data_IF_214806698708
#
_entry.id   IF_214806698708
#
_cell.length_a   1.000
_cell.length_b   1.000
_cell.length_c   1.000
_cell.angle_alpha   90.00
_cell.angle_beta   90.00
_cell.angle_gamma   90.00
#
_symmetry.space_group_name_H-M   'P 1'
#
loop_
_entity.id
_entity.type
_entity.pdbx_description
1 polymer ?
#
# COMPACT_ATOMS: atom_id res chain seq x y z
N UNK A 1 -7.16 22.56 40.19
CA UNK A 1 -6.24 23.65 40.54
C UNK A 1 -6.32 24.87 39.25
N UNK A 2 -6.67 26.21 39.55
CA UNK A 2 -6.61 27.18 38.12
C UNK A 2 -5.13 27.73 38.52
N UNK A 3 -4.71 28.13 36.87
CA UNK A 3 -3.78 28.92 36.89
C UNK A 3 -4.95 29.79 35.67
N UNK A 4 -4.27 31.07 35.79
CA UNK A 4 -4.68 32.13 34.78
C UNK A 4 -4.46 31.89 33.27
N UNK A 5 -5.02 32.44 32.45
CA UNK A 5 -5.44 32.52 31.08
C UNK A 5 -4.60 33.36 30.26
N UNK A 6 -4.45 34.66 31.26
CA UNK A 6 -3.73 35.73 31.00
C UNK A 6 -2.64 35.88 30.09
N UNK A 7 -1.43 35.18 30.36
CA UNK A 7 -0.06 35.35 29.65
C UNK A 7 -0.40 34.69 28.24
N UNK A 8 -0.88 33.92 27.93
CA UNK A 8 -0.94 32.73 27.07
C UNK A 8 -1.81 33.81 25.79
N UNK A 9 -3.38 34.68 26.51
CA UNK A 9 -3.57 35.43 25.47
C UNK A 9 -3.08 36.74 24.36
N UNK A 10 -1.81 37.09 25.62
CA UNK A 10 -0.93 38.78 25.42
C UNK A 10 0.04 37.78 23.89
N UNK A 11 1.09 36.77 24.63
CA UNK A 11 1.29 36.19 22.97
C UNK A 11 0.77 35.68 21.99
N UNK A 12 -0.27 35.25 21.75
CA UNK A 12 -1.11 34.84 20.56
C UNK A 12 -2.22 35.88 20.05
N UNK A 13 -2.27 37.57 20.94
CA UNK A 13 -2.85 38.45 19.92
C UNK A 13 -1.36 39.33 19.60
N UNK A 14 -0.20 39.29 19.93
CA UNK A 14 0.67 40.09 19.29
C UNK A 14 1.05 39.18 17.71
N UNK A 15 0.55 37.89 17.52
CA UNK A 15 1.03 37.09 16.66
C UNK A 15 -0.20 37.46 15.59
N UNK A 16 -1.18 38.11 15.79
CA UNK A 16 -2.20 38.41 14.71
C UNK A 16 -2.95 36.88 13.98
N UNK A 17 -3.26 36.04 14.86
CA UNK A 17 -3.56 34.50 14.85
C UNK A 17 -4.72 34.39 15.27
N UNK A 18 -6.20 35.20 15.00
CA UNK A 18 -7.62 35.19 15.08
C UNK A 18 -8.14 33.91 14.37
N UNK A 19 -7.41 32.48 14.26
CA UNK A 19 -8.10 31.39 14.11
C UNK A 19 -8.28 30.42 15.10
N UNK A 20 -9.38 30.19 15.45
CA UNK A 20 -10.25 29.07 16.40
C UNK A 20 -8.84 28.05 17.35
N UNK A 21 -8.55 29.55 18.30
CA UNK A 21 -7.59 28.38 19.83
C UNK A 21 -8.84 27.74 20.74
N UNK A 22 -8.99 26.19 20.36
CA UNK A 22 -9.94 25.30 21.52
C UNK A 22 -8.56 24.63 22.31
N UNK A 23 -8.24 25.36 23.64
CA UNK A 23 -7.64 24.78 24.86
C UNK A 23 -8.37 23.75 25.73
N UNK A 24 -8.30 22.83 25.79
CA UNK A 24 -8.71 21.77 26.49
C UNK A 24 -7.34 21.01 27.85
N UNK A 25 -7.64 21.33 28.89
CA UNK A 25 -6.93 20.90 29.96
C UNK A 25 -7.28 19.44 30.11
N UNK A 26 -6.37 18.63 30.49
CA UNK A 26 -6.30 17.17 30.70
C UNK A 26 -5.45 16.98 31.52
N UNK A 27 -5.76 16.94 32.98
CA UNK A 27 -4.54 16.45 34.07
C UNK A 27 -4.49 14.96 33.90
N UNK A 28 -2.84 14.50 33.57
CA UNK A 28 -2.51 13.14 33.86
C UNK A 28 -1.24 12.70 34.59
N UNK A 29 -1.99 11.83 35.86
CA UNK A 29 -0.87 11.14 36.67
C UNK A 29 -0.13 10.17 36.07
N UNK A 30 0.76 9.92 36.39
CA UNK A 30 1.53 8.39 36.39
C UNK A 30 1.42 8.18 37.52
N UNK A 31 2.22 6.30 37.44
CA UNK A 31 2.49 5.94 38.72
C UNK A 31 3.43 5.80 39.46
N UNK A 32 3.89 6.87 39.31
CA UNK A 32 5.79 6.72 39.90
C UNK A 32 5.37 8.32 40.74
N UNK A 33 4.23 8.84 40.48
CA UNK A 33 4.69 10.09 41.24
C UNK A 33 5.22 11.53 40.60
N UNK A 34 4.07 12.45 40.88
CA UNK A 34 4.83 13.86 40.69
C UNK A 34 4.32 14.76 39.26
N UNK A 35 4.53 14.59 38.57
CA UNK A 35 4.77 15.66 37.13
C UNK A 35 3.25 15.38 36.55
N UNK A 36 2.64 16.55 36.63
CA UNK A 36 1.38 17.20 35.86
C UNK A 36 1.82 18.05 34.76
N UNK A 37 1.48 17.60 33.51
CA UNK A 37 1.75 18.23 32.07
C UNK A 37 0.21 18.70 31.73
N UNK A 38 0.46 19.36 30.97
CA UNK A 38 -0.53 20.44 30.05
C UNK A 38 -0.22 19.97 28.38
N UNK A 39 -1.20 19.49 27.71
CA UNK A 39 -1.20 20.10 26.16
C UNK A 39 -2.01 21.08 26.07
N UNK A 40 -1.70 21.59 24.52
CA UNK A 40 -2.36 23.64 24.29
C UNK A 40 -1.89 22.69 22.68
N UNK A 41 -3.57 22.54 22.31
CA UNK A 41 -3.60 22.88 20.81
C UNK A 41 -3.52 23.84 19.92
N UNK A 42 -2.88 23.85 19.15
CA UNK A 42 -2.58 25.39 18.66
C UNK A 42 -2.82 24.77 16.70
N UNK A 43 -4.01 25.45 16.48
CA UNK A 43 -4.18 25.14 14.88
C UNK A 43 -4.19 24.22 14.16
N UNK A 44 -5.22 24.34 13.58
CA UNK A 44 -5.61 23.66 11.77
C UNK A 44 -5.17 22.75 11.39
N UNK A 45 -3.39 22.77 11.86
CA UNK A 45 -2.54 22.21 10.95
C UNK A 45 -1.92 21.42 11.74
N UNK A 46 -2.40 20.42 11.97
CA UNK A 46 -1.56 19.28 12.79
C UNK A 46 -0.21 19.43 13.57
N UNK A 47 0.37 20.68 13.99
CA UNK A 47 1.39 21.13 14.56
C UNK A 47 0.67 20.97 16.38
N UNK A 48 1.20 19.76 17.45
CA UNK A 48 1.17 19.73 19.21
C UNK A 48 2.60 20.02 19.34
N UNK A 49 2.65 21.19 20.29
CA UNK A 49 3.77 21.87 21.61
C UNK A 49 3.25 21.00 22.44
N UNK A 50 3.64 20.27 23.37
CA UNK A 50 3.69 19.87 25.23
C UNK A 50 4.61 20.83 25.50
N UNK A 51 4.13 22.05 26.55
CA UNK A 51 4.99 22.65 28.01
C UNK A 51 4.44 22.11 28.94
N UNK A 52 5.78 22.70 29.51
CA UNK A 52 6.04 21.98 30.87
C UNK A 52 4.94 23.07 31.96
N UNK A 53 4.91 22.94 33.31
CA UNK A 53 4.99 23.64 34.06
C UNK A 53 4.99 25.39 34.11
N UNK A 54 6.35 25.47 33.25
CA UNK A 54 6.80 26.76 33.15
C UNK A 54 6.12 27.40 31.77
N UNK A 55 5.90 26.59 30.56
CA UNK A 55 5.75 26.95 29.80
C UNK A 55 6.39 26.79 28.56
N UNK A 56 7.96 25.87 29.14
CA UNK A 56 8.65 25.64 28.28
C UNK A 56 8.40 24.45 27.01
N UNK A 57 9.03 24.29 26.46
CA UNK A 57 8.85 23.09 25.37
C UNK A 57 9.26 21.86 25.97
N UNK A 58 8.96 20.92 26.58
CA UNK A 58 8.81 19.41 27.13
C UNK A 58 9.46 18.33 26.14
N UNK A 59 10.39 17.82 26.61
CA UNK A 59 11.24 17.02 26.27
C UNK A 59 11.08 15.53 26.15
N UNK A 60 11.13 14.83 25.47
CA UNK A 60 10.56 13.21 25.27
C UNK A 60 11.47 12.44 26.83
N UNK A 61 12.59 12.98 27.05
CA UNK A 61 12.94 12.01 28.39
C UNK A 61 12.23 12.35 29.37
N UNK A 62 12.00 13.31 29.72
CA UNK A 62 11.86 13.75 30.80
C UNK A 62 10.70 13.73 31.06
N UNK A 63 9.23 13.03 30.61
CA UNK A 63 7.96 12.74 30.96
C UNK A 63 7.40 10.76 30.85
N UNK A 64 8.24 9.91 31.55
CA UNK A 64 8.41 8.94 31.64
C UNK A 64 7.32 8.45 30.61
N UNK A 65 7.61 8.18 29.48
CA UNK A 65 6.53 7.30 28.52
C UNK A 65 5.07 8.18 28.20
N UNK A 66 4.69 9.37 29.16
CA UNK A 66 3.15 10.38 29.15
C UNK A 66 3.15 10.43 27.75
N UNK A 67 4.07 10.79 26.90
CA UNK A 67 4.27 11.26 25.48
C UNK A 67 3.78 10.22 24.47
N UNK A 68 4.16 9.18 24.86
CA UNK A 68 3.35 8.08 23.59
C UNK A 68 1.93 7.72 24.39
N UNK A 69 1.54 7.68 25.38
CA UNK A 69 0.14 7.27 25.88
C UNK A 69 -0.74 8.35 25.17
N UNK A 70 -0.25 9.99 25.60
CA UNK A 70 -1.27 10.84 25.56
C UNK A 70 -0.96 11.04 23.59
N UNK A 71 -0.03 10.60 23.31
CA UNK A 71 0.19 10.87 21.33
C UNK A 71 -1.04 9.66 21.03
N UNK A 72 -0.71 8.62 21.49
CA UNK A 72 -2.13 7.36 21.48
C UNK A 72 -3.53 7.97 21.32
N UNK A 73 -3.91 8.47 22.36
CA UNK A 73 -5.50 9.13 22.76
C UNK A 73 -5.70 10.28 22.15
N UNK A 74 -4.76 11.08 21.28
CA UNK A 74 -5.00 12.34 20.91
C UNK A 74 -5.31 12.01 19.64
N UNK A 75 -4.41 10.83 18.89
CA UNK A 75 -4.97 10.48 17.47
C UNK A 75 -6.08 9.38 17.38
N UNK A 76 -6.36 8.83 18.74
CA UNK A 76 -7.86 7.75 18.73
C UNK A 76 -9.04 9.19 18.29
N UNK A 77 -9.14 10.03 19.19
CA UNK A 77 -9.86 11.65 19.10
C UNK A 77 -10.04 11.97 17.73
N UNK A 78 -9.04 12.53 16.87
CA UNK A 78 -9.06 13.20 15.59
C UNK A 78 -9.71 11.73 14.45
N UNK A 79 -9.37 10.46 14.63
CA UNK A 79 -10.47 10.09 14.56
C UNK A 79 -11.75 9.83 13.87
N UNK A 80 -12.72 9.88 15.18
CA UNK A 80 -13.68 10.15 15.62
C UNK A 80 -14.50 11.46 15.05
N UNK A 81 -13.56 12.44 14.74
CA UNK A 81 -14.75 13.59 14.34
C UNK A 81 -14.89 14.29 13.50
N UNK A 82 -13.76 13.58 12.01
CA UNK A 82 -13.86 13.48 10.65
C UNK A 82 -15.18 12.96 10.46
N UNK A 83 -16.60 12.91 10.62
CA UNK A 83 -17.47 12.49 10.12
C UNK A 83 -18.76 13.60 10.01
N UNK A 84 -18.74 14.89 9.47
CA UNK A 84 -19.08 15.71 9.32
C UNK A 84 -19.07 16.17 7.69
N UNK A 85 -19.84 15.80 7.06
CA UNK A 85 -19.99 16.29 5.56
C UNK A 85 -20.53 17.49 5.22
N UNK A 86 -19.79 18.44 5.17
CA UNK A 86 -20.24 19.90 4.48
C UNK A 86 -20.80 19.68 3.00
N UNK A 87 -21.92 20.01 2.53
CA UNK A 87 -22.88 20.46 1.17
C UNK A 87 -21.85 21.27 0.25
N UNK A 88 -21.53 21.20 -1.07
CA UNK A 88 -20.71 21.82 -1.35
C UNK A 88 -22.08 23.29 -2.01
N UNK A 89 -20.67 24.50 -2.50
CA UNK A 89 -20.98 25.63 -2.64
C UNK A 89 -21.62 25.89 -3.90
N UNK A 90 -22.83 25.82 -4.78
CA UNK A 90 -22.88 26.20 -6.12
C UNK A 90 -21.96 27.74 -6.66
N UNK A 91 -21.29 27.43 -7.51
CA UNK A 91 -20.85 28.61 -8.27
C UNK A 91 -21.72 28.50 -10.06
N UNK A 92 -21.75 29.50 -10.60
CA UNK A 92 -22.90 29.75 -11.89
C UNK A 92 -21.96 31.19 -12.33
N UNK A 93 -21.71 30.77 -13.97
CA UNK A 93 -21.08 31.26 -15.17
C UNK A 93 -20.69 31.09 -16.21
N UNK A 94 -21.76 30.12 -17.70
CA UNK A 94 -22.19 31.41 -18.32
C UNK A 94 -21.07 31.07 -19.54
N UNK A 95 -21.95 30.66 -20.24
CA UNK A 95 -20.77 30.23 -22.03
C UNK A 95 -21.20 31.57 -22.80
N UNK A 96 -20.57 31.87 -24.44
CA UNK A 96 -21.22 32.49 -25.27
C UNK A 96 -20.82 30.98 -26.11
N UNK A 97 -21.75 31.14 -27.39
CA UNK A 97 -22.07 30.25 -28.35
C UNK A 97 -21.58 30.09 -30.22
N UNK A 98 -20.91 30.27 -30.68
CA UNK A 98 -21.03 29.93 -31.96
C UNK A 98 -21.58 29.03 -32.87
N UNK A 99 -22.62 28.84 -33.77
CA UNK A 99 -23.16 28.21 -34.84
C UNK A 99 -21.85 27.64 -36.29
N UNK A 100 -22.12 27.00 -36.88
CA UNK A 100 -22.74 26.04 -37.57
C UNK A 100 -22.30 24.92 -38.50
N UNK A 101 -22.82 24.24 -39.00
CA UNK A 101 -22.54 23.79 -40.70
C UNK A 101 -21.95 22.49 -40.66
N UNK A 102 -22.32 21.26 -41.57
CA UNK A 102 -23.40 20.86 -42.10
C UNK A 102 -23.46 19.34 -42.97
N UNK A 103 -24.35 18.72 -42.70
CA UNK A 103 -24.11 17.09 -42.94
C UNK A 103 -24.06 17.00 -44.65
N UNK A 104 -23.58 15.51 -45.21
CA UNK A 104 -25.00 14.84 -45.70
C UNK A 104 -24.19 13.54 -45.23
N UNK A 105 -25.02 12.58 -44.97
CA UNK A 105 -26.50 11.77 -45.62
C UNK A 105 -25.35 10.82 -46.45
N UNK A 106 -25.28 9.22 -45.98
CA UNK A 106 -25.78 8.68 -47.42
C UNK A 106 -26.06 6.88 -46.62
N UNK A 107 -26.95 6.39 -47.07
CA UNK A 107 -27.59 4.96 -47.13
C UNK A 107 -27.79 4.63 -48.45
N UNK A 108 -28.34 3.63 -49.23
CA UNK A 108 -28.93 2.33 -49.23
C UNK A 108 -28.23 0.87 -49.30
N UNK A 109 -29.39 -0.17 -48.44
CA UNK A 109 -29.55 -0.86 -49.45
C UNK A 109 -29.17 -2.74 -49.43
N UNK A 110 -30.26 -3.24 -49.21
CA UNK A 110 -30.75 -4.69 -49.39
C UNK A 110 -29.84 -6.18 -48.82
N UNK A 111 -30.68 -6.66 -48.03
CA UNK A 111 -30.45 -8.35 -48.01
C UNK A 111 -30.78 -9.14 -49.40
N UNK A 112 -30.88 -10.45 -49.77
CA UNK A 112 -31.68 -11.24 -49.77
C UNK A 112 -31.41 -12.79 -48.98
N UNK A 113 -31.94 -12.99 -47.43
CA UNK A 113 -32.77 -14.64 -47.53
C UNK A 113 -31.74 -16.34 -48.29
N UNK A 114 -31.58 -16.90 -47.31
CA UNK A 114 -32.63 -17.90 -47.69
C UNK A 114 -32.37 -19.00 -46.54
N UNK A 115 -33.43 -19.80 -45.48
CA UNK A 115 -33.28 -20.98 -44.50
C UNK A 115 -34.09 -22.08 -45.66
N UNK A 116 -34.43 -23.13 -45.41
CA UNK A 116 -34.15 -24.10 -44.46
C UNK A 116 -33.63 -25.50 -45.06
N UNK A 117 -32.61 -26.24 -44.36
CA UNK A 117 -33.03 -28.01 -44.28
C UNK A 117 -33.37 -28.53 -43.45
N UNK A 118 -34.20 -29.63 -42.69
CA UNK A 118 -34.35 -30.23 -41.83
C UNK A 118 -33.89 -31.62 -41.56
N UNK A 119 -33.46 -31.95 -40.11
CA UNK A 119 -34.02 -33.38 -39.55
C UNK A 119 -33.08 -34.47 -40.07
N UNK A 120 -32.49 -35.33 -38.82
CA UNK A 120 -32.68 -36.59 -38.92
C UNK A 120 -32.00 -37.05 -37.90
N UNK A 121 -32.64 -37.31 -36.50
CA UNK A 121 -32.21 -38.48 -35.74
C UNK A 121 -33.24 -39.45 -35.61
N UNK A 122 -32.56 -40.90 -35.71
CA UNK A 122 -33.12 -41.03 -34.00
C UNK A 122 -32.10 -42.57 -33.74
N UNK A 123 -31.75 -42.91 -32.24
CA UNK A 123 -31.77 -43.47 -31.05
C UNK A 123 -30.79 -44.58 -31.80
N UNK A 124 -30.46 -45.88 -30.81
CA UNK A 124 -30.01 -45.58 -29.33
C UNK A 124 -29.22 -46.35 -28.56
N UNK A 125 -28.33 -46.31 -28.24
CA UNK A 125 -27.58 -47.58 -27.15
C UNK A 125 -27.50 -47.06 -25.67
N UNK A 126 -28.06 -48.15 -24.60
CA UNK A 126 -27.52 -48.88 -23.50
C UNK A 126 -27.32 -48.28 -22.38
N UNK A 127 -27.81 -48.37 -21.30
CA UNK A 127 -27.27 -47.97 -19.80
C UNK A 127 -26.67 -48.80 -19.41
N UNK A 128 -25.52 -47.79 -18.57
CA UNK A 128 -24.88 -48.79 -17.51
C UNK A 128 -25.28 -47.95 -16.22
N UNK A 129 -26.06 -48.69 -15.58
CA UNK A 129 -26.33 -47.61 -13.90
C UNK A 129 -24.96 -48.19 -13.22
N UNK A 130 -24.44 -47.31 -12.54
CA UNK A 130 -23.47 -46.91 -11.28
C UNK A 130 -24.19 -45.71 -10.53
N UNK A 131 -25.35 -45.74 -9.48
CA UNK A 131 -25.53 -44.56 -8.64
C UNK A 131 -24.87 -44.61 -7.75
N UNK A 132 -24.71 -43.17 -7.43
CA UNK A 132 -24.12 -42.10 -6.64
C UNK A 132 -23.36 -42.76 -4.94
N UNK A 133 -22.36 -42.74 -4.74
CA UNK A 133 -22.10 -42.37 -3.21
C UNK A 133 -22.36 -40.90 -2.99
N UNK A 134 -23.55 -41.14 -1.73
CA UNK A 134 -23.84 -39.48 -1.28
C UNK A 134 -22.91 -38.86 -0.53
N UNK A 135 -22.12 -38.22 -0.96
CA UNK A 135 -20.89 -37.72 0.37
C UNK A 135 -22.05 -36.21 0.77
N UNK A 136 -22.44 -36.49 2.16
CA UNK A 136 -22.69 -35.86 2.84
C UNK A 136 -22.34 -34.34 3.37
N UNK A 137 -22.77 -33.83 2.31
CA UNK A 137 -21.89 -32.20 2.39
C UNK A 137 -22.22 -31.82 4.00
N UNK A 138 -20.77 -31.03 4.57
CA UNK A 138 -20.76 -30.83 5.89
C UNK A 138 -21.48 -29.49 6.15
N UNK A 139 -22.23 -30.10 6.95
CA UNK A 139 -23.56 -28.78 7.80
C UNK A 139 -22.66 -27.36 7.82
N UNK A 140 -23.04 -26.44 7.04
CA UNK A 140 -22.25 -25.12 7.48
C UNK A 140 -22.60 -24.64 8.87
N UNK A 141 -22.01 -24.50 9.57
CA UNK A 141 -22.29 -23.60 11.05
C UNK A 141 -23.16 -22.33 11.03
N UNK A 142 -23.95 -22.36 11.98
CA UNK A 142 -24.92 -21.32 11.95
C UNK A 142 -24.15 -19.39 12.15
N UNK A 143 -23.05 -19.84 12.57
CA UNK A 143 -22.26 -18.00 13.36
C UNK A 143 -21.38 -17.81 12.29
N UNK A 144 -21.11 -17.93 11.00
CA UNK A 144 -20.57 -16.87 10.45
C UNK A 144 -21.56 -16.19 10.07
N UNK A 145 -21.21 -14.33 9.92
CA UNK A 145 -21.74 -13.57 9.03
C UNK A 145 -21.70 -13.68 7.69
N UNK A 146 -22.50 -13.83 7.08
CA UNK A 146 -22.34 -13.75 5.22
C UNK A 146 -21.38 -13.06 4.92
N UNK A 147 -20.15 -12.94 4.69
CA UNK A 147 -18.96 -12.20 4.66
C UNK A 147 -18.96 -12.40 2.78
N UNK A 148 -19.39 -11.24 2.46
CA UNK A 148 -19.93 -11.02 0.81
C UNK A 148 -18.75 -11.61 -0.24
N UNK A 149 -18.37 -12.48 -0.70
CA UNK A 149 -17.46 -13.12 -1.58
C UNK A 149 -16.84 -11.87 -2.41
N UNK A 150 -16.10 -12.02 -2.44
CA UNK A 150 -14.81 -10.91 -3.77
C UNK A 150 -14.58 -11.92 -4.84
N UNK A 151 -14.58 -11.47 -6.11
CA UNK A 151 -13.87 -12.35 -7.60
C UNK A 151 -12.56 -11.96 -6.70
N UNK A 152 -12.05 -13.14 -7.59
CA UNK A 152 -10.64 -13.31 -7.78
C UNK A 152 -9.36 -12.72 -7.63
N UNK A 153 -8.63 -12.30 -7.71
CA UNK A 153 -7.54 -11.03 -8.06
C UNK A 153 -6.42 -11.81 -7.85
N UNK A 154 -5.50 -11.12 -9.38
CA UNK A 154 -4.26 -11.64 -9.55
C UNK A 154 -3.50 -10.75 -9.68
N UNK A 155 -2.06 -10.70 -9.25
CA UNK A 155 -1.23 -9.68 -9.73
C UNK A 155 0.12 -10.68 -10.05
N UNK A 156 1.06 -9.95 -10.83
CA UNK A 156 2.45 -10.17 -11.15
C UNK A 156 3.28 -9.91 -10.15
N UNK A 157 4.26 -10.41 -10.06
CA UNK A 157 5.82 -9.92 -9.35
C UNK A 157 6.54 -10.17 -9.57
N UNK A 158 7.85 -9.58 -9.64
CA UNK A 158 9.11 -9.65 -10.23
C UNK A 158 10.00 -8.99 -9.11
N UNK A 159 11.03 -9.03 -8.63
CA UNK A 159 12.41 -9.25 -7.84
C UNK A 159 13.04 -8.70 -8.46
N UNK A 160 14.04 -8.22 -7.77
CA UNK A 160 16.13 -8.23 -7.63
C UNK A 160 16.47 -8.54 -9.40
N UNK A 161 15.67 -7.62 -10.23
CA UNK A 161 16.33 -7.84 -12.02
C UNK A 161 15.95 -6.57 -12.40
N UNK A 162 16.61 -5.93 -13.59
CA UNK A 162 17.68 -6.82 -14.22
C UNK A 162 19.05 -6.01 -13.67
N UNK A 163 19.85 -6.83 -13.21
CA UNK A 163 21.64 -6.51 -12.81
C UNK A 163 22.25 -6.54 -13.94
N UNK A 164 22.07 -6.95 -15.28
CA UNK A 164 22.81 -7.00 -16.36
C UNK A 164 21.96 -6.61 -17.77
N UNK A 165 22.79 -6.81 -18.99
CA UNK A 165 22.18 -6.23 -20.64
C UNK A 165 21.29 -7.83 -20.58
N UNK A 166 22.41 -8.95 -20.24
CA UNK A 166 21.04 -10.29 -20.46
C UNK A 166 20.13 -10.15 -19.83
N UNK A 167 19.83 -9.76 -18.52
CA UNK A 167 18.76 -9.57 -17.42
C UNK A 167 17.72 -8.68 -18.00
N UNK A 168 18.21 -7.37 -18.63
CA UNK A 168 17.35 -6.65 -18.94
C UNK A 168 16.57 -7.01 -20.30
N UNK A 169 17.11 -7.70 -21.22
CA UNK A 169 16.22 -8.57 -22.62
C UNK A 169 15.26 -9.76 -21.47
N UNK A 170 15.92 -10.12 -20.65
CA UNK A 170 14.97 -11.22 -20.21
C UNK A 170 13.85 -10.27 -19.55
N UNK A 171 14.10 -9.26 -18.80
CA UNK A 171 13.06 -8.37 -17.86
C UNK A 171 11.62 -7.98 -19.40
N UNK A 172 12.18 -7.48 -20.12
CA UNK A 172 11.63 -7.32 -21.36
C UNK A 172 10.51 -8.36 -21.89
N UNK A 173 11.29 -9.61 -22.46
CA UNK A 173 10.86 -10.50 -22.42
C UNK A 173 9.61 -11.26 -21.27
N UNK A 174 9.79 -10.89 -20.34
CA UNK A 174 8.53 -11.06 -19.30
C UNK A 174 8.08 -10.02 -19.42
N UNK A 175 7.91 -8.78 -19.55
CA UNK A 175 7.05 -8.58 -19.96
C UNK A 175 6.19 -8.55 -21.15
N UNK A 176 6.68 -8.86 -22.62
CA UNK A 176 6.17 -9.26 -23.32
C UNK A 176 5.36 -10.58 -23.31
N UNK A 177 5.65 -11.38 -22.37
CA UNK A 177 4.87 -13.11 -22.00
C UNK A 177 4.12 -12.10 -21.45
N UNK A 178 3.85 -11.57 -20.17
CA UNK A 178 2.33 -10.92 -19.43
C UNK A 178 1.44 -10.73 -20.16
N UNK A 179 1.77 -9.45 -21.12
CA UNK A 179 0.91 -8.80 -22.26
C UNK A 179 -0.22 -9.49 -22.93
N UNK A 180 0.65 -10.85 -23.44
CA UNK A 180 -0.53 -11.99 -24.11
C UNK A 180 -1.25 -12.74 -23.39
N UNK A 181 -0.53 -12.99 -21.39
CA UNK A 181 -1.54 -13.52 -20.94
C UNK A 181 -1.95 -13.03 -19.48
N UNK A 182 -2.02 -11.73 -19.56
CA UNK A 182 -2.69 -11.28 -18.37
C UNK A 182 -4.00 -11.57 -18.63
N UNK A 183 -4.66 -11.14 -19.31
CA UNK A 183 -6.27 -11.48 -19.54
C UNK A 183 -6.64 -12.86 -18.95
N UNK A 184 -6.09 -13.76 -19.17
CA UNK A 184 -6.28 -15.13 -19.16
C UNK A 184 -5.93 -15.73 -18.29
N UNK A 185 -5.25 -14.59 -17.61
CA UNK A 185 -4.56 -15.52 -15.33
C UNK A 185 -5.49 -14.28 -14.94
N UNK A 186 -6.34 -13.41 -15.69
CA UNK A 186 -6.86 -12.33 -14.62
C UNK A 186 -5.70 -11.28 -13.65
N UNK A 187 -4.96 -11.16 -14.42
CA UNK A 187 -3.94 -10.37 -13.71
C UNK A 187 -4.29 -8.75 -13.73
N UNK A 188 -4.31 -8.14 -12.62
CA UNK A 188 -4.80 -6.82 -12.93
C UNK A 188 -3.60 -5.64 -12.47
N UNK A 189 -2.94 -6.10 -11.97
CA UNK A 189 -1.45 -5.07 -12.14
C UNK A 189 -0.32 -6.36 -12.13
N UNK A 190 1.25 -5.55 -12.20
CA UNK A 190 2.31 -5.84 -11.91
C UNK A 190 3.18 -5.19 -10.98
N UNK A 191 3.60 -5.84 -10.26
CA UNK A 191 4.61 -4.88 -8.90
C UNK A 191 6.51 -5.84 -9.57
N UNK A 192 7.10 -4.65 -9.22
CA UNK A 192 8.49 -4.90 -9.11
C UNK A 192 8.63 -4.63 -7.70
N UNK A 193 9.78 -5.70 -6.94
CA UNK A 193 9.82 -5.30 -5.75
C UNK A 193 11.31 -4.91 -5.51
N UNK A 194 11.81 -3.99 -5.85
CA UNK A 194 12.85 -3.03 -5.86
C UNK A 194 14.61 -4.32 -6.83
N UNK A 195 15.04 -3.69 -5.76
CA UNK A 195 16.57 -4.26 -6.66
C UNK A 195 16.74 -4.27 -8.17
N UNK A 196 16.88 -3.40 -8.98
CA UNK A 196 17.01 -2.71 -10.14
C UNK A 196 18.27 -2.52 -10.63
N UNK A 197 19.00 -2.07 -9.76
CA UNK A 197 20.37 -1.61 -9.97
C UNK A 197 21.95 -3.17 -9.90
N UNK A 198 21.94 -4.27 -10.44
CA UNK A 198 23.69 -4.79 -9.75
C UNK A 198 24.59 -4.04 -9.87
N UNK A 199 24.44 -2.39 -9.92
CA UNK A 199 25.79 -1.93 -10.06
C UNK A 199 26.39 -1.58 -8.86
N UNK A 200 27.31 -1.38 -8.32
CA UNK A 200 27.60 -0.44 -7.07
C UNK A 200 28.10 0.98 -8.14
N UNK A 201 27.44 1.27 -9.05
CA UNK A 201 28.02 2.64 -9.87
C UNK A 201 26.60 3.51 -10.05
N UNK A 202 25.80 2.81 -9.47
CA UNK A 202 24.18 3.45 -9.95
C UNK A 202 24.02 4.06 -11.07
N UNK A 203 24.89 3.86 -12.10
CA UNK A 203 24.77 4.70 -13.71
C UNK A 203 22.97 4.83 -13.98
N UNK A 204 22.97 6.27 -14.05
CA UNK A 204 21.31 6.66 -14.51
C UNK A 204 20.74 5.95 -15.61
N UNK A 205 21.36 5.69 -16.71
CA UNK A 205 21.26 4.62 -17.78
C UNK A 205 20.42 3.12 -17.71
N UNK A 206 20.87 2.81 -16.54
CA UNK A 206 20.13 1.67 -15.90
C UNK A 206 19.01 1.61 -15.54
N UNK A 207 18.26 3.10 -14.77
CA UNK A 207 16.92 3.09 -14.59
C UNK A 207 16.48 3.78 -15.85
N UNK A 208 17.04 4.24 -16.55
CA UNK A 208 16.51 4.88 -17.88
C UNK A 208 15.97 3.64 -18.79
N UNK A 209 16.98 2.93 -18.47
CA UNK A 209 16.56 1.37 -19.42
C UNK A 209 15.20 0.77 -18.99
N UNK A 210 15.00 0.36 -17.42
CA UNK A 210 14.23 0.05 -16.86
C UNK A 210 12.83 0.04 -16.91
N UNK A 211 12.93 2.09 -17.22
CA UNK A 211 11.50 2.53 -17.57
C UNK A 211 11.28 2.07 -18.73
N UNK A 212 12.22 2.28 -19.47
CA UNK A 212 11.96 2.01 -20.69
C UNK A 212 11.11 0.92 -21.19
N UNK A 213 11.70 -0.37 -20.31
CA UNK A 213 10.96 -1.72 -20.15
C UNK A 213 9.96 -1.82 -19.90
N UNK A 214 9.61 -1.39 -18.21
CA UNK A 214 8.76 -1.43 -17.82
C UNK A 214 7.00 -0.75 -18.20
N UNK A 215 7.70 0.03 -18.49
CA UNK A 215 6.49 1.41 -19.44
C UNK A 215 5.92 0.87 -20.50
N UNK A 216 6.50 -0.55 -21.45
CA UNK A 216 5.73 -1.60 -21.60
C UNK A 216 4.72 -2.39 -21.85
N UNK A 217 4.65 -2.34 -20.62
CA UNK A 217 3.35 -3.14 -20.03
C UNK A 217 2.14 -2.67 -20.08
N UNK A 218 1.30 -3.81 -20.30
CA UNK A 218 -0.62 -2.83 -20.79
C UNK A 218 -1.18 -3.41 -19.55
N UNK A 219 -0.36 -3.75 -18.08
CA UNK A 219 -0.95 -3.44 -16.72
C UNK A 219 -0.84 -2.46 -16.45
N UNK A 220 -1.01 -1.63 -15.54
CA UNK A 220 -0.52 -0.76 -14.13
C UNK A 220 0.68 -1.65 -13.42
N UNK A 221 1.64 -1.03 -13.52
CA UNK A 221 2.91 -1.21 -12.67
C UNK A 221 3.21 -0.48 -11.56
N UNK A 222 3.83 -0.87 -10.36
CA UNK A 222 4.11 -0.40 -8.72
C UNK A 222 5.39 -1.23 -9.24
N UNK A 223 6.17 -0.09 -8.45
CA UNK A 223 7.95 -0.25 -8.41
C UNK A 223 7.87 -0.01 -6.76
N UNK A 224 9.04 -0.76 -5.88
CA UNK A 224 9.59 0.27 -4.75
C UNK A 224 10.53 -0.24 -4.74
N UNK A 225 11.73 1.25 -3.92
CA UNK A 225 13.16 0.71 -4.29
C UNK A 225 13.64 -0.47 -3.49
N UNK A 226 14.74 -1.17 -3.58
CA UNK A 226 15.40 -1.97 -2.51
C UNK A 226 17.00 -1.78 -2.42
N UNK A 227 17.56 -2.44 -1.89
CA UNK A 227 19.02 -1.79 -1.05
C UNK A 227 19.82 -1.10 -2.40
N UNK A 228 19.74 -2.10 -3.46
CA UNK A 228 20.96 -1.49 -4.56
C UNK A 228 20.59 -0.30 -4.94
N UNK A 229 18.99 0.65 -4.86
CA UNK A 229 18.95 1.67 -5.06
C UNK A 229 19.29 2.84 -4.21
N UNK A 230 19.61 2.43 -3.04
CA UNK A 230 19.29 2.93 -1.44
C UNK A 230 20.52 3.23 -1.39
N UNK A 231 20.90 2.01 0.06
CA UNK A 231 22.24 2.14 0.64
C UNK A 231 24.01 1.09 0.44
N UNK A 232 23.29 0.12 -0.87
CA UNK A 232 24.55 -0.40 -1.44
C UNK A 232 25.10 0.75 -2.52
N UNK A 233 24.46 1.70 -3.14
CA UNK A 233 24.72 3.03 -3.93
C UNK A 233 25.96 3.77 -2.87
N UNK A 234 27.41 4.19 -3.23
CA UNK A 234 27.76 5.12 -2.55
C UNK A 234 27.67 6.61 -2.74
N UNK A 235 26.77 6.79 -3.77
CA UNK A 235 25.93 8.16 -3.72
C UNK A 235 24.44 7.64 -3.68
N UNK A 236 24.28 7.46 -2.42
CA UNK A 236 22.47 7.77 -2.17
C UNK A 236 21.99 9.10 -3.23
N UNK A 237 22.34 10.02 -2.85
CA UNK A 237 21.60 11.08 -3.29
C UNK A 237 21.20 10.91 -5.03
N UNK A 238 22.50 10.99 -5.57
CA UNK A 238 22.46 10.32 -7.06
C UNK A 238 21.54 9.25 -7.27
N UNK A 239 21.79 8.03 -6.33
CA UNK A 239 20.63 7.06 -6.84
C UNK A 239 19.61 7.07 -6.83
N UNK A 240 18.61 8.20 -5.45
CA UNK A 240 17.53 8.57 -4.86
C UNK A 240 17.24 9.44 -5.60
N UNK A 241 18.13 10.22 -6.25
CA UNK A 241 17.30 11.07 -7.70
C UNK A 241 16.71 10.62 -8.59
N UNK A 242 17.59 9.53 -8.87
CA UNK A 242 17.39 9.01 -10.23
C UNK A 242 16.58 8.10 -9.91
N UNK A 243 15.99 7.32 -8.98
CA UNK A 243 14.90 6.57 -8.38
C UNK A 243 13.54 7.36 -8.35
N UNK A 244 13.29 8.22 -8.05
CA UNK A 244 12.39 9.44 -8.26
C UNK A 244 11.91 10.10 -9.44
N UNK A 245 13.10 10.12 -10.43
CA UNK A 245 12.65 10.48 -11.87
C UNK A 245 12.12 10.04 -12.53
N UNK A 246 12.46 8.46 -12.47
CA UNK A 246 12.06 7.14 -13.43
C UNK A 246 10.75 6.68 -12.88
N UNK A 247 10.65 6.40 -11.05
CA UNK A 247 9.67 5.59 -10.75
C UNK A 247 8.97 6.22 -9.94
N UNK A 248 9.21 7.17 -9.07
CA UNK A 248 7.98 8.02 -8.27
C UNK A 248 6.81 7.53 -8.64
N UNK A 249 5.99 7.55 -8.24
CA UNK A 249 4.34 7.26 -8.66
C UNK A 249 4.20 6.96 -10.12
N UNK A 250 4.82 5.59 -10.18
CA UNK A 250 5.47 5.11 -11.42
C UNK A 250 3.75 4.96 -12.59
N UNK A 251 2.99 4.19 -11.48
CA UNK A 251 1.68 4.14 -12.23
C UNK A 251 0.77 5.03 -12.54
N UNK A 252 1.32 6.04 -12.08
CA UNK A 252 0.67 7.69 -12.63
C UNK A 252 1.27 8.51 -13.66
N UNK A 253 2.31 7.90 -13.79
CA UNK A 253 3.07 8.38 -15.22
C UNK A 253 2.79 7.74 -16.26
N UNK A 254 2.16 6.73 -16.20
CA UNK A 254 2.37 5.82 -17.69
C UNK A 254 0.76 5.17 -17.51
N UNK A 255 -0.11 5.09 -16.31
CA UNK A 255 -1.40 4.43 -16.25
C UNK A 255 -2.49 4.84 -15.59
N UNK A 256 -2.33 6.23 -15.23
CA UNK A 256 -3.25 6.94 -14.91
C UNK A 256 -4.31 6.82 -15.00
N UNK A 257 -5.28 6.64 -13.80
CA UNK A 257 -6.49 6.37 -13.82
C UNK A 257 -7.13 4.97 -13.89
N UNK A 258 -6.20 3.86 -14.37
CA UNK A 258 -6.76 2.43 -14.28
C UNK A 258 -6.76 1.85 -12.96
N UNK A 259 -6.19 1.90 -12.25
CA UNK A 259 -6.42 1.78 -10.24
C UNK A 259 -6.91 2.48 -9.63
N UNK A 260 -7.69 2.52 -8.68
CA UNK A 260 -7.56 3.13 -7.49
C UNK A 260 -6.57 2.89 -6.33
N UNK A 261 -5.22 3.56 -7.03
CA UNK A 261 -3.67 3.49 -6.13
C UNK A 261 -3.37 4.43 -5.46
N UNK A 262 -3.31 4.80 -4.00
CA UNK A 262 -3.26 6.19 -3.42
C UNK A 262 -2.02 5.69 -2.36
N UNK A 263 -1.07 6.79 -2.97
CA UNK A 263 0.43 7.13 -2.05
C UNK A 263 0.22 7.65 -1.20
N UNK A 264 1.07 7.51 -0.85
CA UNK A 264 1.14 8.09 1.19
C UNK A 264 2.06 9.66 0.99
N UNK A 265 1.37 10.41 1.56
CA UNK A 265 2.05 12.11 1.19
C UNK A 265 3.41 11.91 2.07
N UNK A 266 4.39 12.69 1.15
CA UNK A 266 5.73 12.81 1.82
C UNK A 266 6.78 11.57 1.48
N UNK A 267 5.63 10.18 1.32
CA UNK A 267 6.20 9.16 0.65
C UNK A 267 5.86 8.64 -0.63
N UNK A 268 5.75 9.25 -1.63
CA UNK A 268 5.21 8.73 -2.19
C UNK A 268 5.68 7.69 -3.24
N UNK A 269 7.13 6.67 -3.30
CA UNK A 269 7.23 5.54 -3.37
C UNK A 269 6.76 4.09 -2.30
N UNK A 270 5.67 4.53 -1.15
CA UNK A 270 5.27 3.52 -0.73
C UNK A 270 3.61 3.95 -1.51
N UNK A 271 2.44 2.72 -1.59
CA UNK A 271 1.16 2.99 -2.26
C UNK A 271 -0.11 1.98 -1.79
N UNK A 272 -0.79 2.09 -1.68
CA UNK A 272 -1.80 0.79 -1.02
C UNK A 272 -2.95 1.42 -2.24
N UNK A 273 -3.81 -0.40 -2.57
CA UNK A 273 -4.84 -0.30 -3.43
C UNK A 273 -5.98 -1.12 -2.80
N UNK A 274 -6.98 -1.15 -2.84
CA UNK A 274 -8.32 -1.94 -2.32
C UNK A 274 -8.66 -2.59 -3.67
N UNK A 275 -8.78 -3.69 -3.98
CA UNK A 275 -9.36 -4.12 -5.32
C UNK A 275 -10.10 -5.74 -4.84
N UNK A 276 -11.31 -5.20 -5.15
CA UNK A 276 -12.71 -6.70 -4.91
C UNK A 276 -11.78 -7.31 -3.22
N UNK A 277 -11.97 -6.49 -2.55
CA UNK A 277 -11.86 -6.97 -1.05
C UNK A 277 -10.12 -7.14 -0.42
N UNK A 278 -9.21 -7.68 -1.59
CA UNK A 278 -8.01 -7.46 -0.92
C UNK A 278 -7.08 -6.01 -1.45
N UNK A 279 -6.49 -6.42 -0.52
CA UNK A 279 -5.77 -4.75 0.59
C UNK A 279 -4.22 -5.01 0.35
N UNK A 280 -3.37 -4.40 -0.93
CA UNK A 280 -2.10 -4.64 -1.30
C UNK A 280 -1.44 -3.33 -0.33
N UNK A 281 -0.73 -3.12 0.22
CA UNK A 281 0.48 -1.92 0.51
C UNK A 281 1.35 -2.19 0.13
N UNK A 282 2.06 -0.98 -0.68
CA UNK A 282 3.93 -1.36 -1.11
C UNK A 282 4.39 -0.14 0.21
N UNK A 283 5.73 -0.61 0.41
CA UNK A 283 6.26 -0.20 1.55
C UNK A 283 7.63 -0.22 1.24
N UNK A 284 8.44 1.17 1.27
CA UNK A 284 9.48 1.41 1.15
C UNK A 284 10.45 0.34 2.31
N UNK A 285 10.77 -0.90 2.00
CA UNK A 285 11.32 -1.25 3.61
C UNK A 285 12.56 -1.95 2.90
N UNK A 286 13.68 -1.00 3.09
CA UNK A 286 15.19 -1.04 2.81
C UNK A 286 15.90 -2.56 3.39
N UNK A 287 16.57 -3.33 2.37
CA UNK A 287 17.00 -4.29 2.95
C UNK A 287 18.56 -4.63 2.97
N UNK A 288 19.68 -5.43 2.47
CA UNK A 288 21.12 -5.33 2.43
C UNK A 288 21.79 -5.15 3.57
N UNK A 289 23.02 -5.07 3.11
CA UNK A 289 24.00 -5.13 4.53
C UNK A 289 24.22 -3.48 4.39
N UNK A 290 24.28 -2.73 2.83
CA UNK A 290 24.43 -0.99 2.48
C UNK A 290 24.65 -0.41 4.13
N UNK A 291 25.13 0.78 4.01
CA UNK A 291 25.45 1.43 5.40
C UNK A 291 23.72 2.74 5.06
N UNK A 292 22.43 2.51 5.83
CA UNK A 292 21.94 3.38 5.88
C UNK A 292 22.22 5.23 5.58
N UNK A 293 21.45 6.03 4.89
CA UNK A 293 21.85 7.35 4.66
C UNK A 293 21.80 7.91 6.43
N UNK A 294 20.98 7.17 7.40
CA UNK A 294 21.84 7.59 8.92
C UNK A 294 20.40 6.71 9.49
N UNK A 295 20.61 6.41 10.60
CA UNK A 295 20.05 5.26 11.53
C UNK A 295 18.67 6.35 12.01
N UNK A 296 18.96 7.48 12.50
CA UNK A 296 17.22 8.47 12.56
C UNK A 296 16.91 8.51 11.11
N UNK A 297 16.99 8.45 9.90
CA UNK A 297 16.10 8.36 8.42
C UNK A 297 16.04 6.88 8.25
N UNK A 298 16.25 6.23 8.86
CA UNK A 298 16.18 4.40 8.51
C UNK A 298 14.89 4.58 9.85
N UNK A 299 14.97 4.88 11.09
CA UNK A 299 13.81 5.12 12.11
C UNK A 299 12.15 5.95 11.49
N UNK A 300 12.70 6.89 11.12
CA UNK A 300 11.68 7.65 10.66
C UNK A 300 10.73 6.81 9.57
N UNK A 301 11.38 6.41 8.66
CA UNK A 301 10.69 5.28 7.44
C UNK A 301 9.91 4.21 7.73
N UNK A 302 10.80 3.68 9.08
CA UNK A 302 9.76 2.60 9.67
C UNK A 302 8.66 3.08 10.31
N UNK A 303 8.88 3.90 10.91
CA UNK A 303 7.71 5.23 11.75
C UNK A 303 6.82 5.17 10.68
N UNK A 304 7.07 5.98 9.69
CA UNK A 304 6.06 6.22 8.52
C UNK A 304 5.59 4.90 7.77
N UNK A 305 6.07 3.97 7.67
CA UNK A 305 5.44 2.78 7.02
C UNK A 305 4.67 2.07 7.94
N UNK A 306 5.07 1.93 9.29
CA UNK A 306 4.08 1.28 10.01
C UNK A 306 2.51 2.44 10.22
N UNK A 307 3.18 3.75 10.02
CA UNK A 307 1.21 4.47 10.42
C UNK A 307 1.14 4.24 9.01
N UNK A 308 1.56 4.67 7.78
CA UNK A 308 0.68 4.18 6.60
C UNK A 308 0.23 2.86 6.17
N UNK A 309 0.66 1.72 6.99
CA UNK A 309 0.12 0.40 7.17
C UNK A 309 -1.21 0.37 7.89
N UNK A 310 -0.93 0.94 9.37
CA UNK A 310 -2.07 0.72 10.10
C UNK A 310 -3.29 1.31 9.75
N UNK A 311 -2.96 2.81 8.79
CA UNK A 311 -4.37 3.66 8.77
C UNK A 311 -4.73 2.84 7.35
N UNK A 312 -4.29 2.25 6.42
CA UNK A 312 -4.49 1.78 5.44
C UNK A 312 -5.50 0.24 5.81
N UNK A 313 -5.21 -0.84 6.93
CA UNK A 313 -5.55 -1.52 7.71
C UNK A 313 -6.59 -1.18 8.45
N UNK A 314 -6.50 0.01 8.80
CA UNK A 314 -7.87 0.58 10.10
C UNK A 314 -9.41 0.67 8.69
N UNK A 315 -9.05 1.41 8.15
CA UNK A 315 -9.56 2.24 6.86
C UNK A 315 -10.66 1.30 6.05
N UNK A 316 -9.39 0.30 5.90
CA UNK A 316 -10.54 -0.63 5.03
C UNK A 316 -10.65 -2.02 6.13
N UNK A 317 -10.65 -1.81 7.25
CA UNK A 317 -11.01 -3.22 8.15
C UNK A 317 -12.16 -3.83 7.63
N UNK A 318 -13.64 -3.36 7.08
CA UNK A 318 -14.87 -4.10 7.43
C UNK A 318 -15.06 -4.27 5.61
N UNK A 319 -14.12 -3.91 4.92
CA UNK A 319 -14.14 -4.06 3.62
C UNK A 319 -13.10 -5.32 3.18
N UNK A 320 -11.65 -5.62 3.84
CA UNK A 320 -11.37 -6.40 3.66
C UNK A 320 -11.30 -7.65 3.69
N UNK A 321 -10.89 -8.55 2.77
CA UNK A 321 -11.32 -10.27 2.85
C UNK A 321 -9.55 -10.89 2.67
N UNK A 322 -8.50 -10.35 2.26
CA UNK A 322 -7.19 -10.49 2.30
C UNK A 322 -6.24 -9.52 2.41
N UNK A 323 -5.01 -9.45 3.17
CA UNK A 323 -4.22 -8.55 2.93
C UNK A 323 -2.60 -8.81 2.56
N UNK A 324 -2.15 -7.95 1.56
CA UNK A 324 -0.54 -8.45 0.88
C UNK A 324 0.12 -6.86 0.80
N UNK A 325 1.17 -7.19 2.36
CA UNK A 325 2.10 -6.38 2.08
C UNK A 325 3.60 -6.24 0.98
N UNK A 326 4.04 -5.50 0.33
CA UNK A 326 5.00 -5.81 -0.58
C UNK A 326 6.16 -4.94 0.27
N UNK A 327 7.29 -5.19 -0.02
CA UNK A 327 8.52 -4.36 0.35
C UNK A 327 9.52 -5.40 -0.28
N UNK A 328 10.78 -4.44 -0.12
CA UNK A 328 11.79 -5.30 -0.68
C UNK A 328 12.94 -6.12 0.22
N UNK A 329 12.88 -5.74 1.70
CA UNK A 329 13.28 -5.92 2.42
C UNK A 329 13.31 -7.59 3.07
N UNK A 330 14.29 -8.58 3.29
CA UNK A 330 13.76 -10.03 4.29
C UNK A 330 13.84 -9.16 5.36
N UNK A 331 13.03 -9.66 6.66
CA UNK A 331 12.89 -8.90 7.88
C UNK A 331 14.08 -9.47 8.74
N UNK A 332 15.12 -8.53 9.02
CA UNK A 332 15.96 -9.16 10.09
C UNK A 332 16.05 -8.30 11.54
N UNK A 333 16.37 -8.85 12.35
CA UNK A 333 16.62 -8.27 13.79
C UNK A 333 17.76 -7.92 13.96
N UNK A 334 18.29 -6.72 14.74
CA UNK A 334 19.78 -6.12 14.34
C UNK A 334 20.44 -5.86 13.01
N UNK A 335 19.81 -5.75 12.36
CA UNK A 335 20.17 -4.70 11.29
C UNK A 335 20.14 -3.74 11.52
N UNK A 336 21.74 -3.25 12.04
CA UNK A 336 22.15 -1.83 11.97
C UNK A 336 21.81 -1.25 13.42
N UNK A 337 20.72 -1.70 14.18
CA UNK A 337 20.18 -1.24 15.24
C UNK A 337 19.42 -2.87 16.07
N UNK A 338 19.58 -2.74 17.42
CA UNK A 338 19.40 -3.67 17.77
C UNK A 338 17.51 -4.71 17.69
N UNK A 339 16.67 -3.41 17.19
CA UNK A 339 15.15 -4.22 17.08
C UNK A 339 15.18 -4.33 15.47
N UNK A 340 16.41 -4.10 14.35
CA UNK A 340 16.55 -3.87 13.31
C UNK A 340 14.85 -3.33 12.59
N UNK A 341 14.48 -4.68 11.52
CA UNK A 341 13.09 -4.47 10.67
C UNK A 341 12.06 -4.81 11.80
N UNK A 342 12.03 -5.33 12.92
CA UNK A 342 11.19 -4.80 13.84
C UNK A 342 10.24 -4.27 14.31
N UNK A 343 10.92 -3.11 13.96
CA UNK A 343 10.20 -1.81 14.57
C UNK A 343 9.14 -1.64 12.97
N UNK A 344 9.08 -1.99 12.09
CA UNK A 344 7.86 -2.43 10.97
C UNK A 344 7.26 -3.22 11.33
N UNK A 345 7.25 -4.95 11.69
CA UNK A 345 6.98 -6.09 11.76
C UNK A 345 7.02 -6.09 13.04
N UNK A 346 6.97 -5.47 13.85
CA UNK A 346 6.76 -5.83 15.42
C UNK A 346 5.04 -4.82 15.46
N UNK A 347 4.76 -3.77 15.34
CA UNK A 347 3.43 -2.84 15.65
C UNK A 347 2.47 -3.32 14.61
N UNK A 348 2.70 -3.50 13.27
CA UNK A 348 1.98 -4.27 12.35
C UNK A 348 1.14 -5.86 12.66
N UNK A 349 2.44 -6.50 13.11
CA UNK A 349 2.04 -7.52 13.74
C UNK A 349 0.77 -7.75 14.71
N UNK A 350 0.96 -6.60 15.80
CA UNK A 350 -0.19 -6.33 16.77
C UNK A 350 -1.20 -5.59 16.21
N UNK A 351 -1.11 -4.94 15.00
CA UNK A 351 -2.64 -4.30 14.82
C UNK A 351 -2.99 -5.73 13.94
N UNK A 352 -2.34 -6.54 12.89
CA UNK A 352 -3.39 -7.79 12.22
C UNK A 352 -4.04 -8.38 13.26
N UNK A 353 -2.98 -8.58 14.90
CA UNK A 353 -3.75 -9.44 15.34
C UNK A 353 -5.00 -8.66 16.30
N UNK A 354 -4.95 -7.38 16.72
CA UNK A 354 -6.04 -6.55 16.96
C UNK A 354 -7.04 -6.89 16.02
N UNK A 355 -7.52 -6.86 15.34
CA UNK A 355 -8.07 -6.74 13.65
C UNK A 355 -8.44 -7.88 13.51
N UNK A 356 -8.07 -9.12 14.19
CA UNK A 356 -8.24 -10.34 14.34
C UNK A 356 -8.71 -10.68 12.47
N UNK A 357 -7.72 -10.76 11.70
CA UNK A 357 -7.12 -10.97 10.53
C UNK A 357 -6.62 -12.00 10.22
N UNK A 358 -7.41 -13.38 9.86
CA UNK A 358 -6.61 -14.55 9.80
C UNK A 358 -5.60 -14.29 9.20
N UNK A 359 -4.47 -15.87 9.66
CA UNK A 359 -3.03 -15.63 9.23
C UNK A 359 -3.38 -15.98 8.13
N UNK A 360 -4.04 -17.12 7.01
CA UNK A 360 -4.12 -17.32 6.27
C UNK A 360 -4.61 -16.16 5.28
N UNK A 361 -5.04 -15.11 5.52
CA UNK A 361 -5.41 -14.01 4.77
C UNK A 361 -4.45 -12.78 4.91
N UNK A 362 -3.21 -13.00 5.27
CA UNK A 362 -2.17 -12.12 5.02
C UNK A 362 -1.01 -12.65 5.35
N UNK A 363 -0.02 -11.81 4.31
CA UNK A 363 1.47 -12.03 3.94
C UNK A 363 2.10 -10.72 3.34
N UNK A 364 3.28 -11.12 3.70
CA UNK A 364 4.22 -10.06 3.20
C UNK A 364 5.08 -10.64 2.04
N UNK A 365 5.10 -9.91 1.07
CA UNK A 365 5.96 -11.14 0.27
C UNK A 365 7.37 -9.39 -0.21
N UNK A 366 8.80 -10.15 -0.80
CA UNK A 366 9.66 -9.36 -0.75
C UNK A 366 11.09 -10.25 -1.86
N UNK A 367 12.35 -9.75 -1.95
CA UNK A 367 12.63 -10.08 -2.78
C UNK A 367 14.66 -10.00 -2.22
N UNK A 368 15.50 -8.95 -1.79
CA UNK A 368 16.03 -9.35 -1.00
C UNK A 368 16.97 -10.97 -1.30
N UNK A 369 16.82 -11.95 -0.54
CA UNK A 369 17.33 -13.16 -0.29
C UNK A 369 17.94 -13.55 -1.81
N UNK A 370 17.13 -13.34 -3.43
CA UNK A 370 17.11 -13.66 -4.13
C UNK A 370 16.99 -15.68 -3.97
N UNK A 371 15.81 -15.79 -3.38
CA UNK A 371 15.75 -16.96 -3.23
C UNK A 371 14.27 -17.44 -2.93
N UNK A 372 13.57 -17.84 -3.31
CA UNK A 372 12.10 -18.79 -3.05
C UNK A 372 12.30 -19.76 -1.75
N UNK A 373 11.77 -18.73 -0.67
CA UNK A 373 11.84 -18.82 0.75
C UNK A 373 10.70 -18.62 1.56
N UNK A 374 10.11 -19.62 2.37
CA UNK A 374 8.62 -19.22 3.06
C UNK A 374 9.65 -19.26 4.20
N UNK A 375 8.52 -17.99 5.24
CA UNK A 375 9.27 -17.55 6.41
C UNK A 375 8.03 -17.17 7.35
N UNK A 376 8.50 -16.61 8.23
CA UNK A 376 7.27 -15.69 9.37
C UNK A 376 7.98 -15.13 10.12
N UNK A 377 7.48 -14.01 10.38
CA UNK A 377 7.72 -12.94 11.55
C UNK A 377 6.49 -12.38 12.31
N UNK A 378 6.84 -13.45 13.83
CA UNK A 378 5.31 -13.11 14.12
C UNK A 378 4.17 -13.89 14.23
N UNK A 379 3.48 -13.21 14.15
CA UNK A 379 1.93 -13.97 13.15
C UNK A 379 1.75 -13.71 12.14
N UNK A 380 2.78 -12.96 11.11
CA UNK A 380 2.32 -12.77 9.84
C UNK A 380 3.44 -13.66 9.39
N UNK A 381 2.83 -14.20 7.62
CA UNK A 381 3.49 -15.14 6.92
C UNK A 381 4.28 -14.19 5.75
N UNK A 382 5.24 -14.87 5.64
CA UNK A 382 6.26 -14.09 4.55
C UNK A 382 6.52 -14.95 3.56
N UNK A 383 6.57 -14.63 2.35
CA UNK A 383 7.43 -14.81 1.24
C UNK A 383 8.74 -13.67 0.24
N UNK A 384 9.66 -14.91 0.17
CA UNK A 384 10.93 -14.53 -0.93
C UNK A 384 10.20 -15.08 -1.94
N UNK A 385 10.20 -13.68 -2.93
CA UNK A 385 10.47 -15.00 -4.39
C UNK A 385 11.35 -14.59 -4.95
N UNK A 386 12.03 -15.64 -5.78
CA UNK A 386 13.16 -15.97 -6.73
C UNK A 386 13.50 -14.88 -7.83
N UNK A 387 14.77 -14.44 -7.97
CA UNK A 387 15.69 -13.40 -8.69
C UNK A 387 15.26 -13.97 -9.97
N UNK A 388 14.91 -13.15 -11.00
CA UNK A 388 14.91 -13.42 -12.12
C UNK A 388 13.93 -14.50 -13.04
N UNK A 389 12.53 -14.39 -11.81
CA UNK A 389 11.37 -14.95 -11.98
C UNK A 389 10.00 -14.51 -11.97
N UNK A 390 9.00 -14.63 -12.57
CA UNK A 390 7.73 -13.76 -12.29
C UNK A 390 6.78 -14.78 -11.56
N UNK A 391 6.45 -14.46 -10.36
CA UNK A 391 5.38 -15.08 -9.80
C UNK A 391 3.62 -14.53 -10.02
N UNK A 392 2.68 -14.58 -9.75
CA UNK A 392 1.51 -14.59 -9.30
C UNK A 392 1.25 -14.70 -8.25
N UNK A 393 0.41 -13.76 -7.45
CA UNK A 393 -0.05 -13.45 -6.49
C UNK A 393 -1.54 -13.48 -6.83
N UNK A 394 -2.34 -15.03 -6.37
CA UNK A 394 -3.63 -15.49 -6.66
C UNK A 394 -4.33 -15.25 -4.90
N UNK A 395 -5.12 -14.68 -5.08
CA UNK A 395 -6.48 -14.75 -4.00
C UNK A 395 -7.47 -14.68 -4.50
N UNK A 396 -8.07 -16.31 -3.97
CA UNK A 396 -9.82 -16.62 -4.51
C UNK A 396 -10.80 -15.89 -3.69
N UNK A 397 -11.60 -15.86 -4.05
CA UNK A 397 -12.96 -15.44 -3.27
C UNK A 397 -13.24 -15.50 -2.05
N UNK A 398 -12.75 -16.62 -1.49
CA UNK A 398 -12.82 -16.65 0.06
C UNK A 398 -11.75 -16.18 0.66
N UNK A 399 -10.50 -15.35 0.26
CA UNK A 399 -9.83 -14.46 0.87
C UNK A 399 -7.95 -15.09 1.29
N UNK A 400 -8.41 -16.75 0.33
CA UNK A 400 -7.33 -17.64 0.56
C UNK A 400 -5.91 -17.08 -0.40
N UNK A 401 -5.28 -16.81 0.03
CA UNK A 401 -3.42 -16.43 -0.42
C UNK A 401 -2.76 -17.42 -1.26
N UNK A 402 -2.55 -17.68 -2.58
CA UNK A 402 -1.46 -18.69 -2.92
C UNK A 402 -0.76 -17.34 -3.90
N UNK A 403 0.46 -18.36 -3.79
CA UNK A 403 1.11 -18.05 -5.02
C UNK A 403 2.37 -18.66 -5.45
N UNK A 404 2.07 -18.40 -7.17
CA UNK A 404 2.22 -19.42 -7.89
C UNK A 404 3.46 -19.12 -9.12
N UNK A 405 4.65 -19.65 -9.09
CA UNK A 405 5.69 -19.14 -9.93
C UNK A 405 5.62 -19.19 -11.54
#
# INVERSE_FOLDING_TARGET
CVVNGANVMDNAIRTNKQAALSMKSSIFRDNGGGDEGYAVVVDQVESYSWLDRGGNRAENSKCNGVFDYARKKCRNFLSSTYSVTMPPTKMSSESPTKRSTKAPTHEPSASPTKKPIATREPTPTIKNNSSPIQKIAPKKSPDQPDRKSGKSVVAYIIADMPYSRAERDELDAYIHRMNRRYSADGARFLIHLGDITGSKTCPESVYEAVDSILSKSKLPVLITPGDNEVNDCPNYQKAWRNWKKYFLSYDRKHWKGHLPIQHQSGREENSALLLDGVLFIVVHMQGGTGKPPSISTMNKQHEDNVDWTITNLRKYKNKMRAVIIFGHAFPRKNRYKPNGDMDFFDPVNSELQELKIPQNRVIYICGDLHKDTRFKVGSLNGRVVDRKRVYRVIVDPQGNIDLVR
#
